data_IF_454322065552
#
_entry.id   IF_454322065552
#
_cell.length_a   1.000
_cell.length_b   1.000
_cell.length_c   1.000
_cell.angle_alpha   90.00
_cell.angle_beta   90.00
_cell.angle_gamma   90.00
#
_symmetry.space_group_name_H-M   'P 1'
#
loop_
_entity.id
_entity.type
_entity.pdbx_description
1 polymer ?
#
# COMPACT_ATOMS: atom_id res chain seq x y z
N UNK A 1 18.51 -41.56 11.74
CA UNK A 1 17.72 -40.57 12.31
C UNK A 1 18.30 -39.25 12.12
N UNK A 2 18.09 -38.19 11.37
CA UNK A 2 18.42 -36.73 11.08
C UNK A 2 17.62 -36.07 10.28
N UNK A 3 16.58 -35.93 10.39
CA UNK A 3 15.84 -35.09 9.65
C UNK A 3 14.99 -34.07 10.03
N UNK A 4 14.52 -34.22 11.53
CA UNK A 4 13.44 -32.95 12.44
C UNK A 4 14.03 -31.91 12.45
N UNK A 5 15.73 -31.54 12.26
CA UNK A 5 17.02 -30.41 12.91
C UNK A 5 16.55 -29.41 11.78
N UNK A 6 16.29 -30.03 10.28
CA UNK A 6 15.44 -29.10 9.37
C UNK A 6 14.64 -28.59 9.37
N UNK A 7 13.45 -28.58 9.58
CA UNK A 7 12.29 -28.61 9.26
C UNK A 7 12.20 -27.43 10.72
N UNK A 8 12.50 -27.58 11.51
CA UNK A 8 12.58 -26.85 12.59
C UNK A 8 13.31 -25.60 12.44
N UNK A 9 14.19 -25.32 11.69
CA UNK A 9 14.76 -23.87 11.42
C UNK A 9 14.27 -23.69 10.25
N UNK A 10 13.59 -24.63 9.09
CA UNK A 10 12.30 -23.61 7.87
C UNK A 10 11.67 -22.86 8.72
N UNK A 11 11.11 -23.20 9.71
CA UNK A 11 9.76 -22.81 10.44
C UNK A 11 10.13 -22.03 11.31
N UNK A 12 11.47 -21.84 11.40
CA UNK A 12 11.73 -20.34 12.39
C UNK A 12 12.38 -19.17 11.67
N UNK A 13 12.66 -19.94 10.61
CA UNK A 13 13.08 -18.18 9.55
C UNK A 13 11.56 -18.08 8.50
N UNK A 14 10.29 -19.15 8.62
CA UNK A 14 9.69 -18.82 8.11
C UNK A 14 8.38 -18.02 9.57
N UNK A 15 8.20 -18.04 10.49
CA UNK A 15 8.54 -17.08 10.96
C UNK A 15 8.99 -15.76 11.51
N UNK A 16 10.02 -15.57 11.39
CA UNK A 16 11.28 -14.27 11.45
C UNK A 16 10.36 -13.65 9.99
N UNK A 17 10.44 -14.32 8.65
CA UNK A 17 9.84 -13.41 7.74
C UNK A 17 8.58 -13.21 7.68
N UNK A 18 7.56 -13.83 7.98
CA UNK A 18 6.35 -12.98 8.65
C UNK A 18 6.59 -11.95 9.87
N UNK A 19 6.76 -12.14 10.85
CA UNK A 19 7.04 -11.05 11.66
C UNK A 19 7.55 -9.32 10.90
N UNK A 20 8.59 -9.75 10.21
CA UNK A 20 9.24 -8.55 9.27
C UNK A 20 8.24 -8.06 8.18
N UNK A 21 7.53 -8.95 7.61
CA UNK A 21 6.45 -8.39 6.71
C UNK A 21 5.03 -7.40 7.51
N UNK A 22 4.89 -8.09 8.41
CA UNK A 22 3.83 -7.83 9.34
C UNK A 22 4.24 -6.10 10.13
N UNK A 23 5.35 -6.52 10.06
CA UNK A 23 5.99 -4.77 10.83
C UNK A 23 5.94 -3.83 9.52
N UNK A 24 6.14 -4.28 8.40
CA UNK A 24 6.69 -3.03 7.47
C UNK A 24 5.31 -3.14 6.93
N UNK A 25 4.31 -3.79 7.19
CA UNK A 25 3.30 -3.60 6.43
C UNK A 25 2.40 -2.32 8.12
N UNK A 26 3.15 -3.11 9.09
CA UNK A 26 2.27 -2.01 10.27
C UNK A 26 2.92 -0.42 10.51
N UNK A 27 4.05 -0.67 10.09
CA UNK A 27 4.79 0.82 9.56
C UNK A 27 5.11 1.07 8.65
N UNK A 28 4.36 0.94 7.34
CA UNK A 28 4.21 1.60 6.08
C UNK A 28 3.02 1.22 5.47
N UNK A 29 2.00 1.27 6.11
CA UNK A 29 0.42 1.12 6.51
C UNK A 29 -0.15 2.43 5.63
N UNK A 30 0.82 3.64 5.83
CA UNK A 30 0.15 5.04 5.55
C UNK A 30 0.33 5.49 4.27
N UNK A 31 1.35 4.87 3.29
CA UNK A 31 1.29 4.99 1.91
C UNK A 31 1.43 3.36 0.95
N UNK A 32 0.93 2.64 1.57
CA UNK A 32 0.96 1.17 0.64
C UNK A 32 -0.99 1.69 0.29
N UNK A 33 -1.19 2.47 -0.45
CA UNK A 33 -2.07 2.17 -1.73
C UNK A 33 -1.78 1.01 -2.44
N UNK A 34 -2.54 -1.01 -1.36
CA UNK A 34 -2.41 -1.88 -2.08
C UNK A 34 -4.03 -1.76 -3.81
N UNK A 35 -3.19 -2.04 -4.80
CA UNK A 35 -3.43 -1.63 -5.77
C UNK A 35 -5.33 -2.72 -5.21
N UNK A 36 -6.38 -1.98 -4.33
CA UNK A 36 -7.10 -2.80 -4.18
C UNK A 36 -8.03 -2.90 -5.86
N UNK A 37 -7.88 -3.38 -6.46
CA UNK A 37 -8.21 -4.62 -7.46
C UNK A 37 -10.25 -4.66 -7.64
N UNK A 38 -10.41 -3.56 -7.31
CA UNK A 38 -12.06 -2.96 -8.00
C UNK A 38 -12.26 -2.35 -8.73
N UNK A 39 -13.41 -2.43 -9.29
CA UNK A 39 -13.60 -2.62 -10.76
C UNK A 39 -13.45 -0.85 -11.63
N UNK A 40 -13.05 -0.71 -12.33
CA UNK A 40 -12.91 0.60 -13.11
C UNK A 40 -11.78 1.73 -13.00
N UNK A 41 -10.74 2.07 -13.50
CA UNK A 41 -9.76 2.50 -13.82
C UNK A 41 -9.06 3.53 -12.39
N UNK A 42 -8.48 3.20 -12.21
CA UNK A 42 -7.38 5.00 -10.94
C UNK A 42 -9.03 6.23 -11.25
N UNK A 43 -9.48 5.89 -10.36
CA UNK A 43 -10.68 7.09 -10.15
C UNK A 43 -10.01 8.36 -10.06
N UNK A 44 -10.86 9.51 -11.09
CA UNK A 44 -10.18 10.89 -11.07
C UNK A 44 -9.93 11.61 -10.24
N UNK A 45 -10.53 10.80 -9.13
CA UNK A 45 -10.01 11.55 -7.51
C UNK A 45 -8.06 11.43 -6.96
N UNK A 46 -8.24 9.57 -7.23
CA UNK A 46 -6.77 9.07 -6.98
C UNK A 46 -5.57 10.31 -8.07
N UNK A 47 -5.52 10.48 -8.98
CA UNK A 47 -5.29 11.14 -10.13
C UNK A 47 -4.95 12.84 -9.68
N UNK A 48 -6.15 13.32 -9.28
CA UNK A 48 -6.34 14.63 -8.37
C UNK A 48 -5.25 14.72 -7.59
N UNK A 49 -6.02 13.87 -6.09
CA UNK A 49 -5.03 13.72 -4.88
C UNK A 49 -3.40 13.39 -5.35
N UNK A 50 -3.09 13.03 -6.02
CA UNK A 50 -1.21 12.45 -6.60
C UNK A 50 -1.27 13.71 -7.26
N UNK A 51 -1.43 14.27 -7.90
CA UNK A 51 -1.50 16.25 -8.44
C UNK A 51 -1.06 17.26 -7.36
N UNK A 52 -2.30 17.21 -6.59
CA UNK A 52 -2.27 17.73 -5.51
C UNK A 52 -0.84 17.85 -4.34
N UNK A 53 -0.48 16.45 -4.61
CA UNK A 53 0.52 16.12 -3.46
C UNK A 53 1.83 16.51 -4.21
N UNK A 54 2.12 16.53 -5.27
CA UNK A 54 3.46 16.83 -6.35
C UNK A 54 3.35 18.43 -6.59
N UNK A 55 2.40 19.21 -5.62
CA UNK A 55 2.48 20.47 -5.97
C UNK A 55 1.97 21.14 -7.74
N UNK A 56 1.29 20.04 -8.76
CA UNK A 56 1.51 20.33 -9.75
C UNK A 56 0.12 21.61 -10.17
N UNK A 57 -0.85 21.01 -8.83
CA UNK A 57 -2.21 21.96 -9.26
C UNK A 57 -2.37 22.92 -7.75
N UNK A 58 -2.70 23.93 -7.87
CA UNK A 58 -3.47 24.73 -6.54
C UNK A 58 -4.44 24.40 -5.67
N UNK A 59 -4.77 24.76 -4.65
CA UNK A 59 -5.46 24.10 -3.66
C UNK A 59 -7.02 24.27 -4.25
N UNK A 60 -6.83 25.66 -5.22
CA UNK A 60 -8.49 26.61 -5.61
C UNK A 60 -8.85 25.21 -7.05
N UNK A 61 -7.96 24.80 -7.81
CA UNK A 61 -8.04 23.80 -9.19
C UNK A 61 -8.34 22.75 -8.53
N UNK A 62 -7.76 22.02 -7.45
CA UNK A 62 -8.38 20.57 -6.82
C UNK A 62 -9.51 20.93 -6.10
N UNK A 63 -9.86 21.88 -5.82
CA UNK A 63 -11.26 21.91 -4.84
C UNK A 63 -12.76 21.81 -6.02
N UNK A 64 -12.31 22.80 -7.13
CA UNK A 64 -12.78 22.59 -8.69
C UNK A 64 -13.29 21.91 -9.43
N UNK A 65 -12.11 20.49 -9.18
CA UNK A 65 -12.04 19.65 -9.95
C UNK A 65 -12.96 18.48 -8.99
N UNK A 66 -13.00 18.48 -7.88
CA UNK A 66 -13.42 17.65 -6.90
C UNK A 66 -14.99 17.63 -6.81
N UNK A 67 -15.22 18.94 -7.16
CA UNK A 67 -16.43 18.86 -7.59
C UNK A 67 -17.19 18.69 -8.38
N UNK A 68 -16.57 19.06 -9.88
CA UNK A 68 -16.84 18.15 -11.16
C UNK A 68 -17.03 16.76 -10.99
N UNK A 69 -16.25 15.71 -9.98
CA UNK A 69 -15.98 14.82 -10.09
C UNK A 69 -17.32 13.87 -8.91
N UNK A 70 -18.41 14.89 -8.94
CA UNK A 70 -19.15 14.48 -7.66
C UNK A 70 -20.31 13.42 -8.62
#
# INVERSE_FOLDING_TARGET
MMGFGGLGMILFWVVVIVGIIWLVIALGGSNLQLPKQSGNGQSAREILDQRYARGEIDREEYEAMKQDLK
#
